data_IF_919143629738
#
_entry.id   IF_919143629738
#
_cell.length_a   1.000
_cell.length_b   1.000
_cell.length_c   1.000
_cell.angle_alpha   90.00
_cell.angle_beta   90.00
_cell.angle_gamma   90.00
#
_symmetry.space_group_name_H-M   'P 1'
#
loop_
_entity.id
_entity.type
_entity.pdbx_description
1 polymer ?
#
# COMPACT_ATOMS: atom_id res chain seq x y z
N UNK A 1 -20.88 18.22 13.28
CA UNK A 1 -20.01 17.24 13.74
C UNK A 1 -20.19 15.92 13.40
N UNK A 2 -21.98 15.06 13.13
CA UNK A 2 -21.68 14.31 12.80
C UNK A 2 -21.21 13.40 11.07
N UNK A 3 -21.68 14.72 10.40
CA UNK A 3 -21.20 14.49 8.62
C UNK A 3 -19.08 14.48 8.26
N UNK A 4 -18.69 15.25 9.37
CA UNK A 4 -17.65 15.25 9.37
C UNK A 4 -16.82 13.87 9.76
N UNK A 5 -17.49 13.43 10.93
CA UNK A 5 -17.12 11.91 11.95
C UNK A 5 -17.20 10.71 10.62
N UNK A 6 -18.45 10.78 10.23
CA UNK A 6 -18.39 9.71 8.86
C UNK A 6 -17.51 10.28 7.33
N UNK A 7 -17.06 11.10 7.15
CA UNK A 7 -15.98 11.24 6.43
C UNK A 7 -14.60 10.83 6.46
N UNK A 8 -14.18 10.60 8.22
CA UNK A 8 -13.05 10.53 8.07
C UNK A 8 -12.87 9.02 8.28
N UNK A 9 -14.11 8.60 8.96
CA UNK A 9 -14.16 6.71 8.80
C UNK A 9 -14.27 5.86 7.32
N UNK A 10 -14.99 6.98 6.73
CA UNK A 10 -14.96 5.99 5.09
C UNK A 10 -13.29 6.48 4.41
N UNK A 11 -13.07 7.63 4.81
CA UNK A 11 -11.27 7.94 4.44
C UNK A 11 -10.75 6.94 4.88
N UNK A 12 -10.52 5.99 6.65
CA UNK A 12 -9.63 5.51 7.42
C UNK A 12 -10.16 4.29 6.60
N UNK A 13 -11.36 3.38 5.96
CA UNK A 13 -12.10 2.38 5.52
C UNK A 13 -11.38 2.52 4.12
N UNK A 14 -11.00 3.27 3.78
CA UNK A 14 -10.38 3.27 2.37
C UNK A 14 -9.15 2.93 2.08
N UNK A 15 -8.08 3.92 3.38
CA UNK A 15 -6.76 3.38 3.54
C UNK A 15 -6.41 1.99 3.78
N UNK A 16 -7.47 1.56 4.64
CA UNK A 16 -7.65 0.29 4.81
C UNK A 16 -7.73 -0.68 3.87
N UNK A 17 -8.27 -0.53 3.07
CA UNK A 17 -8.60 -1.34 2.04
C UNK A 17 -7.65 -1.03 0.83
N UNK A 18 -6.99 -0.35 0.69
CA UNK A 18 -5.97 -0.12 -0.34
C UNK A 18 -4.92 -1.15 0.16
N UNK A 19 -4.40 -0.63 1.43
CA UNK A 19 -3.22 -1.30 2.07
C UNK A 19 -3.85 -2.80 1.72
N UNK A 20 -4.95 -3.34 2.39
CA UNK A 20 -4.66 -5.00 2.11
C UNK A 20 -4.78 -5.38 0.76
N UNK A 21 -5.12 -4.45 -0.39
CA UNK A 21 -5.04 -4.51 -1.29
C UNK A 21 -3.96 -5.01 -2.63
N UNK A 22 -2.59 -3.85 -1.40
CA UNK A 22 -1.56 -3.96 -2.10
C UNK A 22 -0.58 -5.82 -1.85
N UNK A 23 -0.84 -5.61 0.17
CA UNK A 23 -0.69 -6.83 0.43
C UNK A 23 -0.97 -8.48 0.00
N UNK A 24 -2.35 -8.07 -0.71
CA UNK A 24 -2.85 -9.41 -1.34
C UNK A 24 -2.40 -9.62 -3.11
N UNK A 25 -1.08 -8.58 -3.38
CA UNK A 25 -0.62 -8.65 -4.85
C UNK A 25 0.60 -9.87 -4.74
N UNK A 26 0.18 -11.02 -5.79
CA UNK A 26 1.43 -11.70 -5.97
C UNK A 26 2.44 -11.53 -5.87
N UNK A 27 4.05 -12.12 -5.80
CA UNK A 27 5.29 -11.91 -5.79
C UNK A 27 5.34 -10.91 -7.19
N UNK A 28 5.04 -11.38 -8.46
CA UNK A 28 5.45 -10.66 -9.67
C UNK A 28 5.13 -9.34 -9.59
N UNK A 29 3.74 -8.78 -9.55
CA UNK A 29 2.88 -7.74 -9.30
C UNK A 29 3.65 -6.67 -8.46
N UNK A 30 4.01 -7.73 -6.85
CA UNK A 30 4.63 -6.93 -6.13
C UNK A 30 5.71 -6.09 -6.26
N UNK A 31 6.70 -7.16 -7.13
CA UNK A 31 8.14 -6.76 -7.53
C UNK A 31 7.39 -5.54 -8.56
N UNK A 32 6.74 -5.56 -9.68
CA UNK A 32 6.32 -5.09 -10.72
C UNK A 32 5.99 -3.51 -10.10
N UNK A 33 5.18 -3.20 -9.03
CA UNK A 33 4.81 -2.26 -8.15
C UNK A 33 6.17 -1.56 -7.16
N UNK A 34 6.86 -2.03 -7.40
CA UNK A 34 8.02 -2.03 -6.37
C UNK A 34 8.64 -1.00 -7.26
N UNK A 35 9.18 -1.36 -8.84
CA UNK A 35 9.55 -0.75 -9.42
C UNK A 35 9.28 0.39 -9.96
N UNK A 36 8.03 0.19 -10.32
CA UNK A 36 7.07 1.47 -10.53
C UNK A 36 7.38 2.42 -9.76
N UNK A 37 7.78 2.11 -8.75
CA UNK A 37 8.25 3.37 -7.40
C UNK A 37 9.80 3.71 -6.88
N UNK A 38 10.34 2.94 -7.45
CA UNK A 38 12.35 2.60 -7.38
C UNK A 38 12.56 4.64 -7.29
N UNK A 39 12.09 5.04 -8.47
CA UNK A 39 12.84 6.22 -8.62
C UNK A 39 11.72 7.55 -7.89
N UNK A 40 10.86 7.26 -7.22
CA UNK A 40 9.94 7.91 -7.02
C UNK A 40 10.37 8.87 -5.94
N UNK A 41 9.86 9.62 -5.27
CA UNK A 41 9.70 9.85 -4.01
C UNK A 41 8.88 9.46 -2.91
N UNK A 42 8.92 9.14 -1.76
CA UNK A 42 8.66 8.05 -1.05
C UNK A 42 6.87 8.43 -0.54
N UNK A 43 6.48 7.20 -0.73
CA UNK A 43 4.99 7.58 -0.66
C UNK A 43 4.33 5.96 -0.10
N UNK A 44 3.41 6.12 0.93
CA UNK A 44 2.56 5.05 1.41
C UNK A 44 2.50 3.59 0.75
N UNK A 45 2.15 3.85 -0.57
CA UNK A 45 2.38 2.80 -1.31
C UNK A 45 3.81 2.31 -1.33
N UNK A 46 4.80 2.77 -1.66
CA UNK A 46 6.28 2.44 -1.74
C UNK A 46 6.74 1.67 -0.60
N UNK A 47 6.52 2.41 0.73
CA UNK A 47 6.26 1.85 2.14
C UNK A 47 6.16 0.51 2.46
N UNK A 48 4.45 0.52 2.02
CA UNK A 48 3.74 -0.95 1.99
C UNK A 48 4.06 -1.88 1.16
N UNK A 49 4.81 -1.58 0.46
CA UNK A 49 5.18 -2.58 -0.91
C UNK A 49 6.42 -2.86 -0.34
N UNK A 50 7.09 -2.58 -0.33
CA UNK A 50 8.78 -2.90 0.38
C UNK A 50 8.75 -3.76 1.64
N UNK A 51 7.63 -3.13 2.80
CA UNK A 51 7.27 -3.90 3.78
C UNK A 51 7.07 -5.41 3.82
N UNK A 52 5.92 -5.22 2.89
CA UNK A 52 5.20 -7.17 2.83
C UNK A 52 6.53 -7.57 1.49
N UNK A 53 7.47 -7.17 0.56
CA UNK A 53 8.08 -7.85 0.30
C UNK A 53 9.48 -8.31 0.93
N UNK A 54 9.57 -7.18 1.98
CA UNK A 54 10.60 -7.82 3.29
C UNK A 54 10.13 -8.78 4.14
N UNK A 55 8.78 -8.90 4.55
CA UNK A 55 7.99 -9.88 5.13
C UNK A 55 8.04 -10.97 4.22
N UNK A 56 8.10 -11.18 3.09
CA UNK A 56 7.91 -12.33 1.77
C UNK A 56 9.56 -12.28 1.87
N UNK A 57 10.26 -11.88 2.06
CA UNK A 57 11.82 -12.49 1.74
C UNK A 57 12.23 -12.72 -0.17
N UNK A 58 11.33 -11.19 -0.94
CA UNK A 58 11.97 -11.04 -2.14
C UNK A 58 12.12 -10.07 -1.88
N UNK A 59 13.20 -9.75 -3.44
CA UNK A 59 13.57 -8.68 -3.90
C UNK A 59 13.85 -8.19 -5.56
N UNK A 60 13.83 -7.11 -5.63
CA UNK A 60 13.69 -6.86 -7.08
C UNK A 60 15.29 -7.27 -7.36
#
# INVERSE_FOLDING_TARGET
>A
MKRLAGQSERIESRLVAIEASIVALDNDDLLDLADIFEGKPDSPIKDIAKAEMARRNISL
#
